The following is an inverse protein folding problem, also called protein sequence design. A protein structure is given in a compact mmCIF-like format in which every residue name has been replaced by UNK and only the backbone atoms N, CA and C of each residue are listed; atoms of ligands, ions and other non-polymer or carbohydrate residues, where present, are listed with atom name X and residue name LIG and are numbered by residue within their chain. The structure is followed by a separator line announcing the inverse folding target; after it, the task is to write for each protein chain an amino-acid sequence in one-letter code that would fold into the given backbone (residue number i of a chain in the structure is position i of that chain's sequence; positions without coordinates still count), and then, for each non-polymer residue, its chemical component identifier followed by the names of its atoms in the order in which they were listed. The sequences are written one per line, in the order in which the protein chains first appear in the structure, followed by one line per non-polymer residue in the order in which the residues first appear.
data_IF_089003972933
#
_entry.id   IF_089003972933
#
_cell.length_a   1.000
_cell.length_b   1.000
_cell.length_c   1.000
_cell.angle_alpha   90.00
_cell.angle_beta   90.00
_cell.angle_gamma   90.00
#
_symmetry.space_group_name_H-M   'P 1'
#
loop_
_entity.id
_entity.type
_entity.pdbx_description
1 polymer ?
#
# COMPACT_ATOMS: atom_id res chain seq x y z
N UNK A 1 7.57 17.94 8.91
CA UNK A 1 7.65 16.50 8.44
C UNK A 1 6.86 15.97 7.45
N UNK A 2 6.85 14.90 6.68
CA UNK A 2 6.34 14.67 5.86
C UNK A 2 6.00 13.35 5.93
N UNK A 3 4.13 13.21 5.20
CA UNK A 3 3.63 12.13 4.96
C UNK A 3 4.33 11.15 4.21
N UNK A 4 4.43 10.00 4.79
CA UNK A 4 4.26 9.06 3.88
C UNK A 4 3.76 7.82 3.89
N UNK A 5 3.15 7.52 2.70
CA UNK A 5 2.33 6.00 2.73
C UNK A 5 2.28 4.95 1.72
N UNK A 6 2.07 3.83 2.53
CA UNK A 6 2.42 2.30 1.85
C UNK A 6 1.16 1.53 1.92
N UNK A 7 0.81 1.20 0.37
CA UNK A 7 -0.23 0.00 0.37
C UNK A 7 0.16 -1.33 -0.07
N UNK A 8 -0.05 -1.64 0.81
CA UNK A 8 0.29 -3.55 1.44
C UNK A 8 -0.49 -4.41 1.55
N UNK A 9 -0.31 -5.65 1.34
CA UNK A 9 -0.91 -6.63 1.46
C UNK A 9 -0.19 -7.76 2.00
N UNK A 10 -1.46 -8.50 2.96
CA UNK A 10 -0.52 -9.54 3.67
C UNK A 10 -0.94 -11.11 2.89
N UNK A 11 0.34 -12.02 2.91
CA UNK A 11 -0.11 -13.23 2.08
C UNK A 11 -1.93 -13.76 2.68
N UNK A 12 -2.28 -13.83 1.49
CA UNK A 12 -4.27 -14.33 1.73
C UNK A 12 -3.82 -15.65 2.72
N UNK A 13 -2.98 -16.57 2.51
CA UNK A 13 -3.64 -17.61 3.67
C UNK A 13 -2.55 -17.26 4.90
N UNK A 14 -1.66 -16.61 4.51
CA UNK A 14 -1.03 -16.02 6.28
C UNK A 14 -2.59 -15.23 7.19
N UNK A 15 -3.05 -14.24 6.38
CA UNK A 15 -4.14 -13.49 6.66
C UNK A 15 -5.57 -14.25 7.18
N UNK A 16 -5.83 -15.33 6.34
CA UNK A 16 -6.82 -16.26 6.81
C UNK A 16 -6.56 -17.43 7.96
N UNK A 17 -5.57 -17.41 8.10
CA UNK A 17 -5.11 -17.93 9.62
C UNK A 17 -5.08 -17.59 10.33
N UNK A 18 -4.74 -16.13 10.34
CA UNK A 18 -4.65 -15.06 11.59
C UNK A 18 -6.19 -15.13 12.11
N UNK A 19 -6.98 -14.49 11.13
CA UNK A 19 -8.39 -14.36 11.62
C UNK A 19 -9.18 -15.51 11.89
N UNK A 20 -8.70 -16.97 11.47
CA UNK A 20 -9.03 -17.87 12.30
C UNK A 20 -8.59 -18.27 13.61
N UNK A 21 -7.39 -17.94 13.96
CA UNK A 21 -6.74 -17.97 15.05
C UNK A 21 -7.34 -17.12 16.46
N UNK A 22 -7.69 -15.89 15.75
CA UNK A 22 -8.00 -14.53 16.52
C UNK A 22 -9.46 -13.77 16.41
N UNK A 23 -10.11 -14.86 16.22
CA UNK A 23 -11.64 -14.28 15.62
C UNK A 23 -12.84 -13.41 16.67
N UNK A 24 -12.23 -13.30 17.45
CA UNK A 24 -12.53 -11.55 18.34
C UNK A 24 -12.08 -10.52 18.02
N UNK A 25 -11.09 -10.73 16.85
CA UNK A 25 -10.06 -9.23 16.77
C UNK A 25 -10.97 -8.39 15.73
N UNK A 26 -11.87 -9.04 14.98
CA UNK A 26 -12.58 -8.12 13.87
C UNK A 26 -13.46 -7.34 14.70
N UNK A 27 -13.85 -7.43 16.29
CA UNK A 27 -14.70 -6.68 16.68
C UNK A 27 -14.56 -5.57 17.50
N UNK A 28 -13.17 -5.63 17.48
CA UNK A 28 -12.04 -4.60 18.00
C UNK A 28 -12.17 -3.29 17.19
N UNK A 29 -11.90 -2.28 18.00
CA UNK A 29 -11.18 -0.97 16.86
C UNK A 29 -10.58 -1.15 16.26
N UNK A 30 -10.27 0.09 14.56
CA UNK A 30 -9.39 0.08 13.69
C UNK A 30 -7.89 -0.11 14.52
N UNK A 31 -8.03 0.61 15.50
CA UNK A 31 -6.36 0.96 15.97
C UNK A 31 -6.33 -0.16 16.89
N UNK A 32 -6.95 -1.36 17.02
CA UNK A 32 -6.15 -2.39 17.93
C UNK A 32 -6.67 -3.81 16.84
N UNK A 33 -7.23 -3.75 16.23
CA UNK A 33 -7.01 -4.58 15.19
C UNK A 33 -5.64 -4.40 14.34
N UNK A 34 -5.53 -3.23 13.57
CA UNK A 34 -4.25 -2.31 12.92
C UNK A 34 -3.01 -2.94 14.29
N UNK A 35 -2.93 -2.70 15.24
CA UNK A 35 -1.58 -2.47 15.84
C UNK A 35 -0.89 -3.92 15.64
N UNK A 36 -2.82 -4.72 16.62
CA UNK A 36 -2.54 -6.59 16.57
C UNK A 36 -1.81 -7.59 15.20
N UNK A 37 -2.34 -6.65 13.72
CA UNK A 37 -1.81 -7.27 12.89
C UNK A 37 -0.78 -6.71 12.40
N UNK A 38 0.07 -5.54 12.95
CA UNK A 38 1.24 -5.48 12.44
C UNK A 38 2.17 -6.20 13.34
N UNK A 39 1.72 -6.70 14.72
CA UNK A 39 2.69 -7.08 15.57
C UNK A 39 2.66 -8.43 15.05
N UNK A 40 2.12 -9.24 14.61
CA UNK A 40 2.05 -10.66 14.00
C UNK A 40 3.11 -10.96 12.92
N UNK A 41 3.57 -10.30 12.11
CA UNK A 41 5.02 -10.05 11.27
C UNK A 41 4.74 -11.08 10.05
N UNK A 42 2.99 -10.90 9.43
CA UNK A 42 2.49 -11.36 8.66
C UNK A 42 3.03 -11.58 7.05
N UNK A 43 4.84 -11.49 7.13
CA UNK A 43 5.39 -11.19 5.74
C UNK A 43 5.15 -9.61 5.34
N UNK A 44 4.92 -8.89 5.83
CA UNK A 44 5.08 -7.51 6.32
C UNK A 44 5.20 -7.24 7.82
N UNK A 45 6.80 -6.54 7.13
CA UNK A 45 7.10 -5.72 8.89
C UNK A 45 6.88 -4.40 8.75
N UNK A 46 7.10 -4.22 9.96
CA UNK A 46 6.58 -2.22 10.38
C UNK A 46 8.01 -2.20 10.61
N UNK A 47 9.63 -2.59 10.16
CA UNK A 47 10.44 -1.82 10.04
C UNK A 47 10.64 -0.72 9.14
N UNK A 48 10.08 -0.74 7.89
CA UNK A 48 10.33 0.74 7.00
C UNK A 48 9.10 1.88 7.57
N UNK A 49 8.25 1.18 8.52
CA UNK A 49 7.72 3.08 9.22
C UNK A 49 8.73 3.19 10.69
N UNK A 50 8.91 2.26 11.01
CA UNK A 50 9.65 2.31 12.31
C UNK A 50 11.43 3.49 12.00
N UNK A 51 11.60 2.82 11.36
CA UNK A 51 12.90 3.79 10.64
C UNK A 51 12.93 5.02 10.36
N UNK A 52 11.82 4.89 8.99
CA UNK A 52 10.68 6.57 8.56
C UNK A 52 10.47 7.70 9.71
N UNK A 53 10.15 7.21 11.11
CA UNK A 53 9.71 7.54 11.87
C UNK A 53 10.81 8.36 12.33
N UNK A 54 11.80 7.26 12.15
CA UNK A 54 13.36 7.81 13.30
C UNK A 54 14.21 8.91 12.52
N UNK A 55 13.49 9.15 11.57
CA UNK A 55 14.38 10.19 10.73
C UNK A 55 13.18 11.24 10.65
N UNK A 56 12.07 11.39 11.51
CA UNK A 56 11.15 12.18 11.18
C UNK A 56 10.19 12.25 9.98
N UNK A 57 10.04 11.33 9.35
CA UNK A 57 8.72 11.20 8.74
C UNK A 57 7.52 10.67 8.99
N UNK A 58 6.71 10.73 9.12
CA UNK A 58 5.12 10.30 9.58
C UNK A 58 4.34 8.90 8.69
N UNK A 59 5.16 8.04 8.60
CA UNK A 59 4.45 6.75 7.96
C UNK A 59 2.94 6.12 8.62
N UNK A 60 2.54 5.53 7.16
CA UNK A 60 1.85 4.66 7.91
C UNK A 60 1.55 3.72 7.01
N UNK A 61 0.58 2.28 6.97
CA UNK A 61 0.27 1.62 6.16
C UNK A 61 -1.44 1.15 6.18
N UNK A 62 -1.83 1.02 4.66
CA UNK A 62 -2.85 0.48 4.45
C UNK A 62 -2.52 -0.74 4.20
N UNK A 63 -3.54 -1.50 4.74
CA UNK A 63 -3.48 -3.30 4.63
C UNK A 63 -4.88 -3.52 3.59
N UNK A 64 -4.32 -3.63 1.81
CA UNK A 64 -5.81 -3.56 1.51
C UNK A 64 -6.40 -4.76 1.46
N UNK A 65 -5.65 -5.64 1.75
CA UNK A 65 -6.88 -7.36 1.59
C UNK A 65 -7.15 -7.53 2.86
N UNK A 66 -6.77 -6.70 3.87
CA UNK A 66 -7.47 -6.99 5.62
C UNK A 66 -9.23 -6.76 5.45
N UNK A 67 -10.02 -7.16 4.92
CA UNK A 67 -11.51 -6.68 4.80
C UNK A 67 -12.03 -6.42 6.28
N UNK A 68 -11.81 -7.27 7.40
CA UNK A 68 -12.44 -7.13 8.84
C UNK A 68 -12.13 -5.29 9.22
N UNK A 69 -10.97 -5.87 9.16
CA UNK A 69 -9.84 -4.06 9.30
C UNK A 69 -10.81 -2.81 8.32
N UNK A 70 -10.34 -3.00 7.37
CA UNK A 70 -11.16 -2.08 6.22
C UNK A 70 -12.68 -1.80 6.14
N UNK A 71 -13.38 -2.80 6.78
CA UNK A 71 -14.46 -2.64 7.27
C UNK A 71 -15.06 -1.97 8.08
N UNK A 72 -14.06 -2.02 9.81
CA UNK A 72 -13.85 -1.42 11.14
C UNK A 72 -13.75 0.04 10.81
N UNK A 73 -12.67 0.59 9.42
CA UNK A 73 -12.02 1.74 9.50
C UNK A 73 -13.51 2.68 8.65
N UNK A 74 -14.10 1.62 7.78
CA UNK A 74 -14.86 2.45 7.16
C UNK A 74 -16.17 3.09 8.15
N UNK A 75 -16.90 1.90 9.41
CA UNK A 75 -17.94 2.35 9.75
C UNK A 75 -17.00 3.96 11.05
N UNK A 76 -16.06 3.15 11.75
CA UNK A 76 -15.92 4.12 12.30
C UNK A 76 -15.57 5.64 11.88
N UNK A 77 -15.00 5.54 10.58
CA UNK A 77 -15.50 6.82 9.88
C UNK A 77 -16.96 7.69 9.28
N UNK A 78 -17.89 6.68 9.32
CA UNK A 78 -18.96 6.94 9.15
C UNK A 78 -18.78 7.53 6.93
N UNK A 79 -18.56 6.24 6.29
CA UNK A 79 -17.94 5.83 5.52
C UNK A 79 -18.85 4.26 4.80
N UNK A 80 -19.87 4.55 4.19
CA UNK A 80 -20.74 3.49 3.75
C UNK A 80 -19.78 2.19 2.75
N UNK A 81 -19.47 1.16 3.40
CA UNK A 81 -18.33 0.71 3.24
C UNK A 81 -18.72 -0.51 1.74
N UNK A 82 -18.60 -0.09 0.44
CA UNK A 82 -19.20 -0.54 -1.08
C UNK A 82 -18.13 -1.35 -1.66
N UNK A 83 -16.11 -1.33 -1.24
CA UNK A 83 -15.89 -1.77 -1.57
C UNK A 83 -13.95 -1.66 -1.10
N UNK A 84 -13.17 -2.40 -0.86
CA UNK A 84 -12.26 -2.24 -0.85
C UNK A 84 -11.26 -0.80 -1.23
N UNK A 85 -11.23 -0.91 -2.24
CA UNK A 85 -10.93 -0.01 -3.37
C UNK A 85 -11.75 1.39 -2.87
N UNK A 86 -12.87 1.53 -2.99
CA UNK A 86 -13.45 2.63 -1.91
C UNK A 86 -12.49 3.14 -1.11
N UNK A 87 -12.75 2.37 0.04
CA UNK A 87 -12.09 2.34 1.43
C UNK A 87 -10.74 3.05 1.71
N UNK A 88 -10.06 2.15 0.81
CA UNK A 88 -8.68 2.73 0.51
C UNK A 88 -8.13 4.19 0.46
N UNK A 89 -9.06 4.44 -1.07
CA UNK A 89 -9.17 6.07 -1.16
C UNK A 89 -9.61 6.96 -0.74
N UNK A 90 -10.39 6.78 0.59
CA UNK A 90 -10.68 7.83 1.10
C UNK A 90 -9.68 7.85 2.50
N UNK A 91 -9.09 6.71 2.66
CA UNK A 91 -7.98 6.41 3.72
C UNK A 91 -6.60 7.37 3.33
N UNK A 92 -6.62 7.38 1.89
CA UNK A 92 -5.44 8.17 1.23
C UNK A 92 -5.78 10.03 1.71
N UNK A 93 -7.02 9.98 0.79
CA UNK A 93 -7.80 11.12 0.58
C UNK A 93 -7.19 12.25 2.16
N UNK A 94 -7.78 10.88 3.47
CA UNK A 94 -7.68 11.52 4.84
C UNK A 94 -6.40 12.01 5.41
N UNK A 95 -5.23 11.02 5.18
CA UNK A 95 -3.82 10.89 5.46
C UNK A 95 -3.29 11.96 4.64
N UNK A 96 -3.62 12.12 3.67
CA UNK A 96 -2.81 13.48 2.55
C UNK A 96 -1.38 13.29 2.56
N UNK A 97 -1.25 12.00 2.02
CA UNK A 97 0.20 11.64 1.85
C UNK A 97 1.21 12.27 0.95
N UNK A 98 2.17 12.99 1.21
CA UNK A 98 3.45 13.79 0.27
C UNK A 98 4.18 12.40 -0.23
N UNK A 99 4.35 10.98 -0.06
CA UNK A 99 5.02 9.93 -0.84
C UNK A 99 3.77 8.87 -0.56
N UNK A 100 3.45 8.08 -1.75
CA UNK A 100 2.69 7.11 -1.89
C UNK A 100 3.64 6.06 -2.44
N UNK A 101 3.62 4.84 -1.75
CA UNK A 101 3.85 3.35 -2.66
C UNK A 101 3.39 2.93 -2.73
N UNK A 102 3.31 2.07 -3.82
CA UNK A 102 2.43 0.72 -3.83
C UNK A 102 3.15 0.17 -3.97
N UNK A 103 3.06 -0.77 -3.13
CA UNK A 103 3.50 -1.93 -2.73
C UNK A 103 2.78 -3.61 -3.03
N UNK A 104 1.41 -2.65 -3.14
CA UNK A 104 0.41 -3.68 -3.55
C UNK A 104 -0.39 -2.82 -4.58
N UNK A 105 -0.55 -3.34 -5.97
CA UNK A 105 -1.03 -2.76 -7.12
C UNK A 105 -2.72 -3.21 -7.56
N UNK A 106 -3.08 -4.16 -6.78
CA UNK A 106 -4.18 -4.65 -6.71
C UNK A 106 -5.38 -4.02 -7.14
N UNK A 107 -5.79 -2.80 -6.24
CA UNK A 107 -6.86 -2.01 -6.31
C UNK A 107 -6.24 -0.86 -7.00
N UNK A 108 -5.52 -0.80 -7.98
CA UNK A 108 -4.63 0.30 -8.35
C UNK A 108 -5.10 0.47 -10.25
N UNK A 109 -5.06 1.41 -10.87
CA UNK A 109 -4.67 1.69 -12.46
C UNK A 109 -4.82 2.69 -12.47
N UNK A 110 -4.15 3.13 -13.98
CA UNK A 110 -4.06 4.16 -14.06
C UNK A 110 -4.80 5.54 -14.11
N UNK A 111 -6.53 5.35 -13.87
CA UNK A 111 -7.25 6.27 -13.75
C UNK A 111 -7.26 6.41 -12.18
N UNK A 112 -7.41 5.51 -11.49
CA UNK A 112 -7.45 5.64 -10.21
C UNK A 112 -6.34 6.31 -9.32
N UNK A 113 -4.82 6.60 -10.23
CA UNK A 113 -4.00 7.47 -10.06
C UNK A 113 -3.38 8.74 -10.23
N UNK A 114 -4.65 9.03 -11.60
CA UNK A 114 -5.35 10.17 -11.92
C UNK A 114 -5.88 10.88 -11.03
N UNK A 115 -6.96 10.39 -10.64
CA UNK A 115 -8.08 10.57 -9.67
C UNK A 115 -7.28 11.23 -8.51
N UNK A 116 -6.39 10.51 -7.64
CA UNK A 116 -5.56 10.79 -6.28
C UNK A 116 -4.32 12.27 -6.47
N UNK A 117 -4.21 11.85 -8.17
CA UNK A 117 -3.05 13.49 -8.01
C UNK A 117 -4.09 14.58 -8.17
N UNK A 118 -5.18 14.35 -8.87
CA UNK A 118 -6.05 15.74 -8.49
C UNK A 118 -6.55 16.19 -7.29
N UNK A 119 -6.82 15.22 -6.67
CA UNK A 119 -7.58 14.98 -5.17
C UNK A 119 -6.76 15.66 -4.37
N UNK A 120 -5.37 14.66 -3.68
CA UNK A 120 -4.69 14.79 -2.77
C UNK A 120 -3.40 16.12 -3.30
N UNK A 121 -3.74 16.97 -3.00
CA UNK A 121 -2.53 18.47 -3.11
C UNK A 121 -1.27 17.72 -2.60
N UNK A 122 -1.07 17.63 -1.45
CA UNK A 122 0.14 16.62 -0.90
C UNK A 122 1.15 16.31 -1.67
N UNK A 123 0.57 15.20 -2.82
CA UNK A 123 0.80 14.03 -3.02
C UNK A 123 2.23 14.41 -4.17
N UNK A 124 3.40 14.32 -3.96
CA UNK A 124 4.66 15.24 -4.71
C UNK A 124 4.97 13.48 -5.37
N UNK A 125 5.03 11.79 -5.04
CA UNK A 125 5.62 11.10 -5.38
C UNK A 125 5.04 9.94 -5.24
N UNK A 126 4.88 9.33 -6.31
CA UNK A 126 4.16 8.02 -6.05
C UNK A 126 4.96 6.88 -6.26
N UNK A 127 5.54 6.08 -6.04
CA UNK A 127 6.31 5.16 -6.54
C UNK A 127 5.48 3.94 -6.65
N UNK A 128 6.41 3.30 -7.83
CA UNK A 128 5.28 1.39 -8.52
C UNK A 128 6.35 0.45 -7.58
N UNK A 129 6.12 -0.82 -7.07
CA UNK A 129 6.86 -2.15 -6.93
C UNK A 129 6.85 -3.53 -8.01
N UNK A 130 7.67 -3.64 -8.69
CA UNK A 130 7.49 -4.54 -9.56
C UNK A 130 8.67 -6.00 -9.14
N UNK A 131 8.24 -6.66 -8.44
CA UNK A 131 9.05 -7.88 -8.24
C UNK A 131 8.43 -9.47 -8.66
N UNK A 132 7.25 -9.30 -9.26
CA UNK A 132 6.91 -10.38 -10.10
C UNK A 132 6.45 -10.11 -11.97
N UNK A 133 6.35 -11.13 -12.57
CA UNK A 133 5.90 -10.45 -14.12
C UNK A 133 4.41 -9.71 -13.99
N UNK A 134 4.71 -8.93 -14.76
CA UNK A 134 3.30 -7.82 -14.87
C UNK A 134 2.89 -7.95 -16.30
N UNK A 135 1.36 -7.73 -16.15
CA UNK A 135 1.01 -7.42 -17.88
C UNK A 135 0.46 -6.21 -18.11
N UNK A 136 -0.06 -5.92 -19.66
CA UNK A 136 -0.41 -4.39 -20.02
C UNK A 136 -1.10 -3.20 -19.02
N UNK A 137 -1.76 -3.78 -18.40
CA UNK A 137 -2.77 -3.04 -17.33
C UNK A 137 -1.61 -2.57 -16.38
N UNK A 138 -1.27 -3.77 -15.83
CA UNK A 138 0.19 -2.92 -14.85
C UNK A 138 1.29 -2.12 -15.42
N UNK A 139 1.45 -2.39 -16.33
CA UNK A 139 2.49 -1.67 -17.15
C UNK A 139 2.25 -0.38 -17.53
N UNK A 140 1.02 -0.09 -17.40
CA UNK A 140 0.25 1.78 -18.10
C UNK A 140 0.21 2.28 -16.40
N UNK A 141 -0.49 1.48 -15.66
CA UNK A 141 -0.18 2.32 -13.85
C UNK A 141 1.56 2.45 -13.91
N UNK A 142 2.56 1.51 -13.96
CA UNK A 142 3.42 1.48 -13.90
C UNK A 142 4.10 3.07 -14.71
N UNK A 143 3.59 3.38 -15.76
CA UNK A 143 3.95 5.01 -16.15
C UNK A 143 3.26 6.07 -15.43
N UNK A 144 2.32 5.88 -14.81
CA UNK A 144 1.71 6.82 -14.29
C UNK A 144 2.57 7.18 -12.78
N UNK A 145 3.10 6.47 -12.06
CA UNK A 145 4.23 6.56 -11.01
C UNK A 145 5.65 7.80 -11.51
N UNK A 146 6.25 8.00 -10.39
CA UNK A 146 7.51 8.87 -10.45
C UNK A 146 8.55 7.44 -11.17
N UNK A 147 8.26 6.70 -10.33
CA UNK A 147 9.25 5.75 -10.46
C UNK A 147 8.78 4.40 -10.25
N UNK A 148 9.74 3.50 -10.81
CA UNK A 148 9.25 1.92 -9.80
C UNK A 148 10.41 1.20 -9.40
N UNK A 149 10.27 0.57 -8.27
CA UNK A 149 11.45 -0.33 -7.43
C UNK A 149 11.10 -1.42 -8.29
N UNK A 150 12.19 -1.79 -8.92
CA UNK A 150 12.61 -3.39 -9.04
C UNK A 150 13.57 -4.15 -8.14
N UNK A 151 13.06 -5.37 -8.23
CA UNK A 151 13.89 -6.70 -7.15
C UNK A 151 15.08 -7.19 -7.60
N UNK A 152 15.19 -7.02 -9.50
CA UNK A 152 15.97 -7.47 -9.76
C UNK A 152 16.17 -6.39 -11.32
N UNK A 153 17.74 -6.57 -12.01
CA UNK A 153 18.02 -6.02 -12.76
C UNK A 153 17.16 -6.23 -14.35
N UNK A 154 16.85 -7.38 -14.53
CA UNK A 154 15.97 -8.05 -15.78
C UNK A 154 14.83 -7.47 -15.60
N UNK A 155 13.71 -6.76 -14.69
CA UNK A 155 12.80 -6.26 -14.82
C UNK A 155 13.24 -5.25 -15.05
N UNK A 156 13.58 -4.35 -14.17
CA UNK A 156 14.26 -3.00 -14.30
C UNK A 156 14.60 -2.70 -15.80
N UNK A 157 15.73 -3.31 -16.32
CA UNK A 157 15.69 -3.28 -17.86
C UNK A 157 14.37 -3.05 -18.78
N UNK A 158 13.60 -4.31 -18.23
CA UNK A 158 12.27 -4.88 -19.39
C UNK A 158 11.43 -3.67 -19.24
N UNK A 159 11.31 -2.77 -17.93
CA UNK A 159 10.46 -1.75 -17.76
C UNK A 159 11.12 -0.61 -17.99
N UNK A 160 12.39 -0.05 -18.29
CA UNK A 160 13.02 0.93 -18.57
C UNK A 160 12.91 1.22 -20.59
N UNK A 161 12.77 -0.33 -21.03
CA UNK A 161 12.80 -0.30 -22.50
C UNK A 161 11.33 0.19 -22.81
N UNK A 162 10.65 -0.12 -21.71
CA UNK A 162 9.18 0.07 -22.41
C UNK A 162 8.88 1.84 -21.52
N UNK A 163 9.74 2.52 -21.11
CA UNK A 163 9.66 4.25 -21.07
C UNK A 163 9.17 4.61 -19.62
N UNK A 164 9.46 3.51 -18.68
CA UNK A 164 9.25 3.20 -17.06
C UNK A 164 10.94 3.86 -16.82
N UNK A 165 10.41 5.15 -15.57
CA UNK A 165 11.93 5.15 -14.94
C UNK A 165 11.75 4.00 -13.86
N UNK A 166 12.80 3.51 -13.68
CA UNK A 166 12.94 2.30 -12.76
C UNK A 166 14.38 2.48 -11.64
N UNK A 167 14.46 1.58 -10.51
CA UNK A 167 15.60 1.74 -9.67
C UNK A 167 15.26 0.57 -9.17
N UNK A 168 16.74 -0.66 -9.08
CA UNK A 168 16.80 -1.78 -8.71
C UNK A 168 16.98 -1.66 -6.98
N UNK A 169 16.20 -2.00 -6.27
CA UNK A 169 16.63 -2.38 -4.46
C UNK A 169 16.46 -4.26 -4.67
N UNK A 170 17.25 -4.58 -4.08
CA UNK A 170 17.46 -6.22 -3.73
C UNK A 170 16.95 -6.34 -2.79
N UNK A 171 16.01 -7.14 -2.34
CA UNK A 171 15.95 -7.76 -1.28
C UNK A 171 17.10 -7.98 -0.85
N UNK A 172 16.98 -7.35 0.68
CA UNK A 172 18.13 -7.44 1.48
C UNK A 172 17.77 -9.42 2.57
N UNK A 173 18.38 -10.66 2.47
CA UNK A 173 17.95 -11.52 3.14
C UNK A 173 18.47 -11.36 4.88
#
# INVERSE_FOLDING_TARGET
MFKYLRIASIYPIALEAYYKHHPKISRESYATQYRHLMDQYLGLSDSYEKELSSLGVLPHVILVNAEPLQKTWAKENHINYQSPRQVVFQQILRFQPEVLWLNDTSLCDEHWLGELRNKVESLRLIIGNCCSPYNSFTLNLYKKCNFVLCCCQQLANELSQKGVSTHVVMHGF
#
